data_IF_862848143952
#
_entry.id   IF_862848143952
#
_cell.length_a   1.000
_cell.length_b   1.000
_cell.length_c   1.000
_cell.angle_alpha   90.00
_cell.angle_beta   90.00
_cell.angle_gamma   90.00
#
_symmetry.space_group_name_H-M   'P 1'
#
loop_
_entity.id
_entity.type
_entity.pdbx_description
1 polymer ?
#
# COMPACT_ATOMS: atom_id res chain seq x y z
N UNK A 1 -31.83 -75.59 -23.49
CA UNK A 1 -32.07 -74.35 -24.25
C UNK A 1 -32.87 -73.55 -24.20
N UNK A 2 -32.45 -72.57 -23.42
CA UNK A 2 -33.49 -71.39 -22.59
C UNK A 2 -32.94 -70.06 -22.62
N UNK A 3 -33.52 -69.04 -23.49
CA UNK A 3 -33.81 -67.72 -23.47
C UNK A 3 -33.54 -67.17 -22.89
N UNK A 4 -32.42 -65.78 -22.77
CA UNK A 4 -32.29 -64.42 -21.96
C UNK A 4 -32.30 -63.57 -22.92
N UNK A 5 -33.57 -62.42 -22.69
CA UNK A 5 -33.80 -61.27 -23.38
C UNK A 5 -33.72 -60.37 -21.79
N UNK A 6 -33.59 -59.58 -22.01
CA UNK A 6 -33.28 -58.54 -21.08
C UNK A 6 -34.08 -57.25 -20.63
N UNK A 7 -34.90 -57.02 -19.59
CA UNK A 7 -35.42 -55.77 -19.66
C UNK A 7 -34.37 -54.77 -18.55
N UNK A 8 -35.25 -53.80 -20.16
CA UNK A 8 -34.49 -52.34 -19.71
C UNK A 8 -35.82 -51.73 -18.21
N UNK A 9 -34.72 -51.24 -17.19
CA UNK A 9 -35.79 -50.77 -15.88
C UNK A 9 -35.47 -48.91 -16.12
N UNK A 10 -36.73 -48.34 -16.15
CA UNK A 10 -36.96 -46.92 -15.75
C UNK A 10 -37.39 -46.42 -14.65
N UNK A 11 -36.38 -45.77 -14.37
CA UNK A 11 -36.65 -45.50 -12.51
C UNK A 11 -36.63 -44.29 -12.53
N UNK A 12 -37.98 -43.36 -12.57
CA UNK A 12 -38.15 -42.26 -12.13
C UNK A 12 -37.56 -41.27 -10.43
N UNK A 13 -36.84 -40.19 -10.68
CA UNK A 13 -36.49 -39.87 -9.48
C UNK A 13 -37.12 -38.49 -9.29
N UNK A 14 -37.90 -38.16 -8.29
CA UNK A 14 -38.18 -37.02 -8.41
C UNK A 14 -36.68 -35.33 -7.79
N UNK A 15 -37.32 -34.38 -8.54
CA UNK A 15 -36.27 -33.42 -8.19
C UNK A 15 -36.67 -32.70 -7.29
N UNK A 16 -36.69 -32.40 -5.98
CA UNK A 16 -37.24 -31.68 -4.97
C UNK A 16 -36.86 -30.06 -5.17
N UNK A 17 -37.75 -29.28 -5.59
CA UNK A 17 -37.32 -27.52 -5.37
C UNK A 17 -36.72 -26.93 -4.10
N UNK A 18 -35.64 -27.07 -3.88
CA UNK A 18 -35.49 -26.11 -3.02
C UNK A 18 -34.87 -24.60 -3.44
N UNK A 19 -35.95 -23.70 -3.43
CA UNK A 19 -35.44 -22.26 -3.25
C UNK A 19 -34.55 -21.60 -2.21
N UNK A 20 -33.31 -21.84 -2.73
CA UNK A 20 -31.80 -21.65 -1.70
C UNK A 20 -31.88 -20.17 -2.25
N UNK A 21 -31.74 -19.17 -1.57
CA UNK A 21 -31.02 -17.94 -1.51
C UNK A 21 -29.53 -17.59 -2.20
N UNK A 22 -29.33 -17.89 -3.17
CA UNK A 22 -28.22 -17.85 -3.84
C UNK A 22 -27.47 -16.09 -3.37
N UNK A 23 -27.06 -15.91 -2.05
CA UNK A 23 -26.65 -14.80 -1.65
C UNK A 23 -25.36 -15.04 -2.62
N UNK A 24 -24.82 -14.28 -4.04
CA UNK A 24 -23.55 -14.08 -4.19
C UNK A 24 -23.11 -12.90 -3.01
N UNK A 25 -22.21 -13.15 -1.86
CA UNK A 25 -21.90 -13.06 -1.20
C UNK A 25 -20.02 -11.89 -2.08
N UNK A 26 -20.56 -10.42 -3.03
CA UNK A 26 -19.80 -9.99 -4.04
C UNK A 26 -19.16 -9.53 -2.57
N UNK A 27 -17.67 -9.89 -2.48
CA UNK A 27 -16.67 -9.00 -1.64
C UNK A 27 -16.21 -8.30 -2.66
N UNK A 28 -16.72 -7.02 -2.15
CA UNK A 28 -16.25 -5.65 -3.13
C UNK A 28 -14.64 -5.46 -3.28
N UNK A 29 -13.79 -6.22 -3.58
CA UNK A 29 -12.20 -5.81 -3.53
C UNK A 29 -12.23 -4.19 -3.89
N UNK A 30 -11.45 -4.26 -3.25
CA UNK A 30 -11.56 -2.75 -2.41
C UNK A 30 -10.26 -2.34 -3.41
N UNK A 31 -10.58 -1.32 -4.45
CA UNK A 31 -9.98 -0.78 -5.60
C UNK A 31 -9.09 0.33 -4.84
N UNK A 32 -7.41 -0.18 -5.17
CA UNK A 32 -6.49 0.11 -4.88
C UNK A 32 -5.70 1.24 -5.58
N UNK A 33 -5.63 2.70 -5.42
CA UNK A 33 -5.42 3.57 -6.74
C UNK A 33 -3.84 3.80 -6.39
N UNK A 34 -3.31 3.69 -7.37
CA UNK A 34 -1.56 3.91 -7.88
C UNK A 34 -1.56 5.36 -7.38
N UNK A 35 -0.07 5.57 -6.41
CA UNK A 35 0.17 6.78 -6.33
C UNK A 35 1.41 6.48 -6.76
N UNK A 36 2.27 7.83 -7.47
CA UNK A 36 3.40 8.01 -7.93
C UNK A 36 4.20 8.37 -6.97
N UNK A 37 5.29 8.00 -6.32
CA UNK A 37 6.31 8.90 -5.18
C UNK A 37 7.54 9.44 -5.85
N UNK A 38 7.76 10.42 -5.28
CA UNK A 38 8.85 11.35 -5.37
C UNK A 38 9.61 12.13 -4.12
N UNK A 39 11.02 12.06 -4.18
CA UNK A 39 11.37 12.99 -3.44
C UNK A 39 11.94 14.99 -3.91
N UNK A 40 12.40 15.30 -3.31
CA UNK A 40 13.19 16.59 -3.93
C UNK A 40 14.40 16.71 -2.92
N UNK A 41 15.20 17.33 -3.15
CA UNK A 41 16.46 17.66 -2.56
C UNK A 41 15.78 18.85 -1.42
N UNK A 42 16.52 18.09 -0.37
CA UNK A 42 17.13 17.33 0.63
C UNK A 42 17.13 16.00 0.34
N UNK A 43 16.04 15.73 0.37
CA UNK A 43 15.47 14.16 0.73
C UNK A 43 15.51 12.83 -0.32
N UNK A 44 16.32 13.05 -1.48
CA UNK A 44 16.80 12.30 -2.50
C UNK A 44 17.36 10.80 -1.78
N UNK A 45 17.91 11.31 -0.71
CA UNK A 45 18.21 9.85 0.24
C UNK A 45 18.67 10.14 1.69
N UNK A 46 18.27 8.90 2.12
CA UNK A 46 18.12 8.30 3.59
C UNK A 46 19.49 8.47 4.34
N UNK A 47 19.43 9.82 5.31
CA UNK A 47 20.94 9.57 5.86
C UNK A 47 20.80 9.61 7.57
N UNK A 48 20.85 8.66 8.31
CA UNK A 48 20.64 8.52 9.44
C UNK A 48 21.66 9.28 10.70
N UNK A 49 22.79 9.54 10.00
CA UNK A 49 23.78 10.65 10.52
C UNK A 49 23.54 11.63 10.47
N UNK A 50 23.22 12.09 9.71
CA UNK A 50 23.35 13.47 9.13
C UNK A 50 22.09 14.02 8.23
N UNK A 51 21.95 15.35 7.95
CA UNK A 51 21.13 15.80 7.20
C UNK A 51 19.86 16.48 8.14
N UNK A 52 18.64 16.53 7.65
CA UNK A 52 17.75 16.82 8.47
C UNK A 52 17.18 16.01 9.12
N UNK A 53 16.42 16.34 10.17
CA UNK A 53 16.02 15.34 11.52
C UNK A 53 15.05 14.45 10.94
N UNK A 54 14.20 14.62 9.99
CA UNK A 54 12.73 13.78 8.84
C UNK A 54 13.59 13.64 7.79
N UNK A 55 12.51 12.25 6.84
CA UNK A 55 12.44 12.61 5.36
C UNK A 55 11.27 12.70 5.15
N UNK A 56 11.26 13.27 4.12
CA UNK A 56 9.97 13.52 3.15
C UNK A 56 10.02 12.88 1.70
N UNK A 57 8.86 12.66 1.60
CA UNK A 57 8.39 11.94 0.42
C UNK A 57 6.62 12.70 -0.25
N UNK A 58 7.35 13.40 -1.43
CA UNK A 58 5.79 13.37 -2.02
C UNK A 58 4.98 12.15 -2.25
N UNK A 59 3.77 12.47 -2.26
CA UNK A 59 2.58 11.32 -3.06
C UNK A 59 1.68 12.15 -4.33
N UNK A 60 1.85 11.59 -5.37
CA UNK A 60 1.14 12.54 -6.24
C UNK A 60 -0.12 11.10 -7.14
N UNK A 61 -1.27 11.39 -7.28
CA UNK A 61 -2.00 10.31 -8.06
C UNK A 61 -2.17 9.59 -9.55
N UNK A 62 -1.41 8.77 -9.83
CA UNK A 62 -1.14 8.51 -11.03
C UNK A 62 -2.48 9.05 -11.75
N UNK A 63 -2.71 10.06 -13.02
CA UNK A 63 -3.56 10.53 -13.48
C UNK A 63 -4.72 11.00 -12.93
N UNK A 64 -4.59 11.94 -12.09
CA UNK A 64 -5.83 12.24 -11.31
C UNK A 64 -6.84 11.07 -10.60
N UNK A 65 -5.87 9.99 -10.59
CA UNK A 65 -6.99 9.04 -10.00
C UNK A 65 -7.84 9.23 -8.82
N UNK A 66 -7.28 10.06 -7.72
CA UNK A 66 -7.88 10.60 -6.61
C UNK A 66 -7.70 12.20 -6.30
N UNK A 67 -8.20 12.37 -5.52
CA UNK A 67 -7.83 14.44 -4.42
C UNK A 67 -6.67 13.64 -3.46
N UNK A 68 -5.79 14.32 -3.34
CA UNK A 68 -4.98 14.43 -2.04
C UNK A 68 -5.33 14.59 -0.88
N UNK A 69 -5.95 16.07 -1.06
CA UNK A 69 -7.17 16.83 -0.49
C UNK A 69 -8.14 15.23 0.57
N UNK A 70 -8.70 14.30 0.13
CA UNK A 70 -8.92 13.28 0.34
C UNK A 70 -8.58 12.15 1.45
N UNK A 71 -7.08 12.26 1.47
CA UNK A 71 -6.55 11.34 2.15
C UNK A 71 -6.97 11.27 3.84
N UNK A 72 -7.02 10.55 4.44
CA UNK A 72 -7.38 10.30 5.58
C UNK A 72 -5.60 9.91 6.12
N UNK A 73 -5.47 11.04 6.91
CA UNK A 73 -3.87 11.11 7.03
C UNK A 73 -3.20 10.61 8.29
N UNK A 74 -4.53 9.97 9.19
CA UNK A 74 -3.95 8.69 9.99
C UNK A 74 -4.01 7.37 9.81
N UNK A 75 -4.53 7.18 8.67
CA UNK A 75 -4.00 6.26 8.15
C UNK A 75 -3.01 5.94 7.01
N UNK A 76 -2.29 6.86 7.01
CA UNK A 76 -0.90 7.19 5.96
C UNK A 76 -0.18 6.27 7.11
N UNK A 77 0.75 5.46 6.11
CA UNK A 77 2.28 4.53 6.70
C UNK A 77 2.87 4.35 5.71
N UNK A 78 4.27 4.59 6.32
CA UNK A 78 5.56 4.29 5.63
C UNK A 78 6.18 2.61 5.90
N UNK A 79 6.38 1.91 4.45
CA UNK A 79 6.34 0.51 4.84
C UNK A 79 7.87 0.34 3.76
N UNK A 80 8.73 -1.12 5.05
CA UNK A 80 9.44 -1.07 4.11
C UNK A 80 9.78 -2.78 4.64
N UNK A 81 9.77 -3.56 4.10
CA UNK A 81 9.57 -5.18 4.44
C UNK A 81 11.19 -5.89 4.23
N UNK A 82 11.15 -6.59 5.61
CA UNK A 82 12.18 -7.47 6.41
C UNK A 82 14.00 -6.54 6.46
N UNK A 83 13.51 -5.19 6.26
CA UNK A 83 14.14 -4.63 6.62
C UNK A 83 14.71 -4.22 8.29
N UNK A 84 14.00 -4.57 9.30
CA UNK A 84 13.89 -4.14 10.22
C UNK A 84 13.12 -4.95 11.24
N UNK A 85 13.10 -4.62 12.81
CA UNK A 85 12.00 -5.79 13.51
C UNK A 85 10.82 -4.99 13.29
N UNK A 86 10.26 -3.67 12.55
CA UNK A 86 8.76 -3.49 12.52
C UNK A 86 9.03 -3.48 10.47
N UNK A 87 7.86 -3.86 10.31
CA UNK A 87 7.34 -3.70 8.28
C UNK A 87 7.19 -2.05 8.26
N UNK A 88 6.61 -1.04 9.27
CA UNK A 88 5.47 -0.09 8.73
C UNK A 88 5.54 0.60 9.71
N UNK A 89 5.41 1.87 9.93
CA UNK A 89 5.09 2.88 10.49
C UNK A 89 4.33 3.86 10.18
N UNK A 90 3.42 4.49 11.53
CA UNK A 90 2.22 5.78 11.05
C UNK A 90 3.26 7.05 10.53
N UNK A 91 2.46 7.65 9.85
CA UNK A 91 2.67 8.95 9.50
C UNK A 91 2.22 9.53 10.84
N UNK A 92 2.74 10.37 11.20
CA UNK A 92 2.01 11.66 12.68
C UNK A 92 1.12 12.73 11.81
N UNK A 93 -0.22 11.92 11.95
CA UNK A 93 -1.36 12.80 11.34
C UNK A 93 -2.08 13.99 11.94
N UNK A 94 -1.25 14.11 13.20
CA UNK A 94 -1.41 15.60 14.20
C UNK A 94 -0.41 16.80 13.20
N UNK A 95 0.56 16.65 12.68
CA UNK A 95 1.18 17.46 11.95
C UNK A 95 0.50 18.41 10.89
N UNK A 96 0.76 19.12 10.70
CA UNK A 96 0.11 20.26 9.31
C UNK A 96 1.35 18.88 7.95
N UNK A 97 0.85 19.01 6.72
CA UNK A 97 0.97 18.45 5.95
C UNK A 97 1.19 19.61 4.29
N UNK A 98 2.38 19.45 3.40
CA UNK A 98 2.31 20.49 3.05
C UNK A 98 1.58 19.81 1.21
N UNK A 99 0.47 20.60 0.46
CA UNK A 99 -0.18 20.45 -0.30
C UNK A 99 0.17 21.44 -1.77
N UNK A 100 0.88 20.72 -2.81
CA UNK A 100 0.93 21.92 -4.03
C UNK A 100 1.73 20.85 -5.16
N UNK A 101 2.21 21.40 -5.88
CA UNK A 101 2.83 20.81 -7.22
C UNK A 101 4.22 20.83 -7.18
N UNK A 102 4.81 20.04 -6.83
CA UNK A 102 6.00 19.69 -6.61
C UNK A 102 7.19 19.69 -7.36
N UNK A 103 6.71 19.17 -8.28
CA UNK A 103 7.22 18.71 -9.60
C UNK A 103 7.42 19.78 -10.93
N UNK A 104 6.35 20.27 -10.82
CA UNK A 104 5.25 21.17 -11.87
C UNK A 104 4.84 20.64 -13.01
N UNK A 105 4.00 19.24 -12.96
CA UNK A 105 3.54 18.29 -13.92
C UNK A 105 2.15 18.74 -14.20
N UNK A 106 1.50 19.85 -13.31
CA UNK A 106 0.03 20.30 -13.32
C UNK A 106 -0.61 18.97 -12.38
N UNK A 107 -0.04 18.00 -11.69
CA UNK A 107 -1.24 17.06 -10.94
C UNK A 107 -0.58 17.60 -9.11
N UNK A 108 -1.71 17.52 -8.52
CA UNK A 108 -1.58 18.10 -7.31
C UNK A 108 -1.26 17.32 -6.07
N UNK A 109 0.50 17.11 -5.47
CA UNK A 109 1.24 16.12 -4.57
C UNK A 109 0.64 16.58 -2.88
N UNK A 110 1.37 15.65 -2.52
CA UNK A 110 1.07 15.66 -0.72
C UNK A 110 2.26 15.11 -0.21
N UNK A 111 2.87 16.13 0.47
CA UNK A 111 4.40 16.00 1.15
C UNK A 111 4.05 15.16 2.96
N UNK A 112 4.96 14.07 2.75
CA UNK A 112 4.40 12.79 4.14
C UNK A 112 6.33 13.26 4.26
N UNK A 113 6.13 13.81 6.20
CA UNK A 113 7.83 13.65 6.65
C UNK A 113 7.61 12.78 7.92
N UNK A 114 8.45 11.74 7.43
CA UNK A 114 8.77 10.90 8.37
C UNK A 114 9.52 11.21 9.77
N UNK A 115 9.72 11.26 11.15
CA UNK A 115 11.05 11.64 12.02
C UNK A 115 12.18 10.21 11.43
N UNK A 116 13.36 10.52 11.23
CA UNK A 116 14.51 9.67 11.83
C UNK A 116 14.48 8.81 12.64
N UNK A 117 13.98 8.83 13.88
CA UNK A 117 14.22 7.96 14.94
C UNK A 117 12.61 7.11 15.02
N UNK A 118 11.70 7.64 14.26
CA UNK A 118 10.53 6.82 13.86
C UNK A 118 10.93 6.03 12.76
N UNK A 119 11.60 6.22 11.85
CA UNK A 119 11.94 5.11 11.27
C UNK A 119 13.00 4.25 11.25
N UNK A 120 13.71 4.61 12.79
CA UNK A 120 14.72 3.74 12.55
C UNK A 120 14.64 1.95 13.18
N UNK A 121 12.96 1.88 13.60
CA UNK A 121 12.80 0.22 14.03
C UNK A 121 12.71 -0.28 12.17
N UNK A 122 12.29 0.68 11.10
CA UNK A 122 11.97 0.04 9.81
C UNK A 122 13.59 -0.76 9.42
N UNK A 123 14.74 -0.57 9.51
CA UNK A 123 15.82 -0.18 9.49
C UNK A 123 17.11 -1.22 10.01
N UNK A 124 16.60 -1.26 11.49
CA UNK A 124 17.27 -1.96 12.36
C UNK A 124 18.20 -2.77 12.06
N UNK A 125 17.71 -4.14 10.83
CA UNK A 125 18.12 -5.26 10.64
C UNK A 125 19.22 -4.91 9.92
N UNK A 126 19.27 -3.81 9.17
CA UNK A 126 20.23 -3.43 8.10
C UNK A 126 21.43 -2.88 9.13
N UNK A 127 22.53 -3.34 8.71
CA UNK A 127 24.11 -2.68 9.12
C UNK A 127 25.18 -2.61 8.17
N UNK A 128 26.38 -2.30 8.37
CA UNK A 128 27.68 -1.73 8.01
C UNK A 128 27.87 -0.56 7.56
N UNK A 129 28.60 -0.32 7.00
CA UNK A 129 29.04 0.99 6.06
C UNK A 129 28.96 1.28 4.52
N UNK A 130 28.30 0.64 4.06
CA UNK A 130 27.86 0.08 2.47
C UNK A 130 26.82 1.11 2.64
N UNK A 131 26.42 2.00 1.45
CA UNK A 131 24.89 2.07 1.44
C UNK A 131 23.73 0.78 0.68
N UNK A 132 22.33 1.29 1.25
CA UNK A 132 21.84 0.05 1.26
C UNK A 132 20.55 0.73 -0.06
N UNK A 133 20.46 -0.20 -0.58
CA UNK A 133 18.89 0.17 -1.72
C UNK A 133 17.92 -0.68 -0.86
N UNK A 134 16.58 0.02 -0.89
CA UNK A 134 15.84 -0.02 0.41
C UNK A 134 14.70 0.47 -0.64
N UNK A 135 13.17 -0.44 -0.94
CA UNK A 135 12.40 0.44 -1.41
C UNK A 135 11.17 0.50 -0.58
N UNK A 136 10.72 1.82 -0.48
CA UNK A 136 9.74 2.06 0.40
C UNK A 136 8.43 1.77 0.03
N UNK A 137 7.33 1.63 0.60
CA UNK A 137 6.00 1.73 0.03
C UNK A 137 5.12 3.25 1.34
N UNK A 138 4.43 3.65 0.41
CA UNK A 138 3.58 4.55 1.00
C UNK A 138 1.84 3.97 0.66
N UNK A 139 1.56 4.06 1.75
CA UNK A 139 -0.12 3.75 1.93
C UNK A 139 -0.94 4.66 2.34
N UNK A 140 -2.78 4.30 2.36
CA UNK A 140 -3.44 4.70 3.16
C UNK A 140 -4.38 4.71 2.54
N UNK A 141 -5.54 5.48 3.28
CA UNK A 141 -6.79 5.59 2.86
C UNK A 141 -7.07 6.68 2.35
N UNK A 142 -8.68 6.96 1.66
CA UNK A 142 -9.29 7.87 1.24
C UNK A 142 -10.49 7.84 2.49
N UNK A 143 -11.39 9.20 2.17
CA UNK A 143 -11.80 9.73 3.35
C UNK A 143 -13.27 8.71 3.06
N UNK A 144 -13.51 8.36 1.66
CA UNK A 144 -14.42 7.48 0.79
C UNK A 144 -14.49 5.71 1.45
N UNK A 145 -12.98 5.69 2.10
CA UNK A 145 -13.23 3.92 2.25
C UNK A 145 -11.74 3.29 1.18
N UNK A 146 -11.63 3.87 -0.16
CA UNK A 146 -10.60 3.35 -0.83
C UNK A 146 -9.53 3.60 -0.71
N UNK A 147 -8.48 2.80 -0.95
CA UNK A 147 -7.00 2.63 -0.27
C UNK A 147 -6.31 3.50 -1.57
N UNK A 148 -5.05 4.16 -1.68
CA UNK A 148 -3.83 3.90 -2.38
C UNK A 148 -2.92 4.27 -1.85
N UNK A 149 -2.12 3.61 -3.14
CA UNK A 149 -0.92 2.99 -2.62
C UNK A 149 0.49 3.40 -3.42
N UNK A 150 1.69 3.34 -3.35
CA UNK A 150 3.08 3.77 -4.48
C UNK A 150 4.41 3.34 -3.78
N UNK A 151 5.42 3.32 -4.29
CA UNK A 151 6.58 2.54 -3.97
C UNK A 151 8.08 3.49 -4.22
N UNK A 152 8.47 3.97 -4.04
CA UNK A 152 9.88 4.47 -4.26
C UNK A 152 11.02 3.41 -3.83
N UNK A 153 12.33 3.80 -4.65
CA UNK A 153 13.73 3.09 -4.09
C UNK A 153 14.87 4.32 -3.54
N UNK A 154 15.10 4.16 -2.47
CA UNK A 154 16.05 4.99 -1.69
C UNK A 154 17.19 4.09 -1.85
N UNK A 155 18.34 5.37 -1.76
CA UNK A 155 19.52 5.08 -1.04
C UNK A 155 19.70 5.91 0.26
N UNK A 156 19.83 4.43 1.29
CA UNK A 156 20.12 4.49 2.55
C UNK A 156 21.26 4.55 3.37
N UNK A 157 21.82 5.38 3.79
CA UNK A 157 23.14 5.49 4.89
C UNK A 157 22.63 5.69 6.80
N UNK A 158 23.42 4.20 6.60
CA UNK A 158 23.17 3.96 8.30
C UNK A 158 24.50 4.71 9.06
N UNK A 159 23.53 4.82 10.58
CA UNK A 159 24.32 5.30 11.77
C UNK A 159 25.70 4.30 11.62
N UNK A 160 26.47 4.25 11.75
CA UNK A 160 28.11 3.06 12.32
C UNK A 160 27.64 2.78 14.36
#
# INVERSE_FOLDING_TARGET
MSNRAALKTIFLVLLVSTCGLLGWSTRAESQTLSARLFTRAPHNDIRFASGSGQWCVHVEPIGGNFNVLDISLCTVVLISQGTGSVSQIPLNCTKPVVVGDSDGNGIQDIEFCFLKTDMHPLFDNLHGRSPKTVTLTVEGNLQDGRRFSGNITMQLYLKD
#
